data_IF_163051407060
#
_entry.id   IF_163051407060
#
_cell.length_a   1.000
_cell.length_b   1.000
_cell.length_c   1.000
_cell.angle_alpha   90.00
_cell.angle_beta   90.00
_cell.angle_gamma   90.00
#
_symmetry.space_group_name_H-M   'P 1'
#
loop_
_entity.id
_entity.type
_entity.pdbx_description
1 polymer ?
#
# COMPACT_ATOMS: atom_id res chain seq x y z
N UNK A 1 -24.22 18.65 -20.46
CA UNK A 1 -22.91 18.43 -20.04
C UNK A 1 -22.76 16.69 -20.40
N UNK A 2 -21.34 16.80 -21.30
CA UNK A 2 -21.14 15.83 -21.56
C UNK A 2 -20.19 15.07 -21.13
N UNK A 3 -20.53 13.90 -20.68
CA UNK A 3 -19.66 12.80 -19.93
C UNK A 3 -18.39 12.69 -20.71
N UNK A 4 -17.28 12.98 -19.50
CA UNK A 4 -15.78 12.08 -20.53
C UNK A 4 -16.05 10.83 -20.51
N UNK A 5 -15.99 10.44 -21.76
CA UNK A 5 -15.66 9.11 -21.81
C UNK A 5 -14.30 8.61 -22.01
N UNK A 6 -13.82 7.24 -22.01
CA UNK A 6 -12.07 7.12 -22.24
C UNK A 6 -12.12 7.28 -23.31
N UNK A 7 -12.89 6.95 -24.63
CA UNK A 7 -12.63 7.25 -25.67
C UNK A 7 -11.94 9.03 -26.07
N UNK A 8 -12.58 9.93 -25.56
CA UNK A 8 -12.81 11.58 -25.97
C UNK A 8 -11.28 11.86 -25.43
N UNK A 9 -10.33 11.12 -25.24
CA UNK A 9 -8.67 11.63 -24.64
C UNK A 9 -8.44 10.17 -25.32
N UNK A 10 -7.34 10.83 -26.55
CA UNK A 10 -6.57 10.04 -27.31
C UNK A 10 -4.99 9.74 -26.53
N UNK A 11 -4.97 8.56 -26.48
CA UNK A 11 -3.39 8.54 -25.87
C UNK A 11 -2.38 7.01 -26.99
N UNK A 12 -1.71 7.28 -27.95
CA UNK A 12 -0.91 6.74 -28.11
C UNK A 12 0.30 6.21 -27.07
N UNK A 13 1.07 5.08 -27.41
CA UNK A 13 1.92 4.12 -27.15
C UNK A 13 3.21 4.81 -26.79
N UNK A 14 4.48 4.32 -25.34
CA UNK A 14 5.02 3.62 -25.68
C UNK A 14 5.97 3.10 -24.31
N UNK A 15 6.55 2.08 -24.13
CA UNK A 15 6.79 0.55 -23.20
C UNK A 15 7.61 1.21 -21.93
N UNK A 16 6.85 0.33 -20.85
CA UNK A 16 7.85 -0.64 -20.02
C UNK A 16 7.75 -0.31 -18.54
N UNK A 17 7.00 -1.18 -17.29
CA UNK A 17 6.82 -1.42 -16.31
C UNK A 17 6.41 0.58 -15.93
N UNK A 18 5.61 0.53 -14.53
CA UNK A 18 4.72 2.08 -13.79
C UNK A 18 5.39 2.66 -14.55
N UNK A 19 4.72 2.45 -16.24
CA UNK A 19 4.82 4.39 -16.53
C UNK A 19 3.84 5.47 -16.45
N UNK A 20 4.37 6.61 -15.63
CA UNK A 20 4.00 7.88 -15.49
C UNK A 20 3.72 8.19 -16.91
N UNK A 21 2.23 8.97 -17.23
CA UNK A 21 2.10 10.08 -18.26
C UNK A 21 2.31 11.50 -18.17
N UNK A 22 2.75 11.47 -18.70
CA UNK A 22 3.10 13.38 -18.92
C UNK A 22 3.61 13.43 -20.67
N UNK A 23 3.90 14.73 -21.28
CA UNK A 23 3.29 16.09 -20.72
C UNK A 23 1.74 16.27 -21.62
N UNK A 24 0.98 15.90 -22.47
CA UNK A 24 0.38 16.72 -23.75
C UNK A 24 -1.03 16.18 -23.86
N UNK A 25 -1.33 15.59 -23.06
CA UNK A 25 -2.73 15.10 -22.41
C UNK A 25 -2.94 14.21 -21.25
N UNK A 26 -3.87 14.19 -20.19
CA UNK A 26 -4.30 13.37 -18.95
C UNK A 26 -4.57 12.21 -18.62
N UNK A 27 -3.88 11.40 -17.69
CA UNK A 27 -4.21 10.09 -17.58
C UNK A 27 -3.02 9.31 -16.52
N UNK A 28 -3.61 8.11 -15.56
CA UNK A 28 -3.15 7.44 -15.22
C UNK A 28 -3.47 5.87 -15.68
N UNK A 29 -2.40 4.87 -15.88
CA UNK A 29 -2.87 3.56 -16.00
C UNK A 29 -2.06 2.34 -15.23
N UNK A 30 -2.52 1.88 -14.31
CA UNK A 30 -1.90 0.82 -13.75
C UNK A 30 -1.90 -0.47 -14.03
N UNK A 31 -0.88 -0.90 -14.17
CA UNK A 31 -0.31 -2.05 -15.21
C UNK A 31 -0.73 -3.24 -14.23
N UNK A 32 -1.25 -4.27 -14.07
CA UNK A 32 -1.57 -5.68 -13.50
C UNK A 32 -0.79 -6.48 -14.10
N UNK A 33 0.26 -6.73 -13.71
CA UNK A 33 1.95 -7.54 -14.28
C UNK A 33 1.97 -8.79 -13.30
N UNK A 34 2.69 -9.78 -13.66
CA UNK A 34 2.98 -11.35 -12.76
C UNK A 34 4.60 -10.20 -12.73
N UNK A 35 5.07 -9.65 -11.56
CA UNK A 35 6.25 -9.45 -11.36
C UNK A 35 6.54 -9.06 -10.22
N UNK A 36 7.43 -9.51 -9.52
CA UNK A 36 8.18 -8.78 -8.52
C UNK A 36 7.52 -8.17 -7.35
N UNK A 37 7.78 -8.95 -5.91
CA UNK A 37 7.72 -8.31 -4.67
C UNK A 37 8.14 -6.72 -4.85
N UNK A 38 6.24 -6.12 -4.54
CA UNK A 38 6.49 -4.51 -4.31
C UNK A 38 5.43 -4.38 -2.94
N UNK A 39 6.13 -4.98 -1.55
CA UNK A 39 5.20 -4.58 -0.56
C UNK A 39 5.33 -3.58 -0.27
N UNK A 40 3.91 -2.59 -0.35
CA UNK A 40 3.29 -1.61 0.22
C UNK A 40 2.00 -1.65 0.33
N UNK A 41 1.61 -0.78 1.15
CA UNK A 41 -0.03 -0.77 1.92
C UNK A 41 -0.62 0.64 1.58
N UNK A 42 -1.49 0.91 0.78
CA UNK A 42 -2.63 2.37 1.51
C UNK A 42 -4.01 2.13 1.01
N UNK A 43 -4.71 2.46 1.80
CA UNK A 43 -6.39 2.59 1.61
C UNK A 43 -6.75 3.50 1.30
N UNK A 44 -7.40 3.78 -0.18
CA UNK A 44 -8.44 4.65 -0.31
C UNK A 44 -9.49 3.98 0.36
N UNK A 45 -10.51 4.86 1.01
CA UNK A 45 -11.63 4.97 1.69
C UNK A 45 -12.26 5.61 0.34
N UNK A 46 -12.05 4.45 -1.04
CA UNK A 46 -13.63 5.07 -2.13
C UNK A 46 -14.18 3.87 -1.84
N UNK A 47 -15.58 4.05 -1.80
CA UNK A 47 -17.04 3.02 -1.86
C UNK A 47 -16.85 2.80 -3.37
N UNK A 48 -16.20 1.99 -4.12
CA UNK A 48 -16.42 1.58 -5.28
C UNK A 48 -17.36 -0.05 -4.56
N UNK A 49 -18.83 0.03 -5.00
CA UNK A 49 -19.37 -0.59 -4.76
C UNK A 49 -19.47 -2.05 -4.66
N UNK A 50 -19.55 -2.36 -3.41
CA UNK A 50 -19.54 -4.22 -2.96
C UNK A 50 -20.49 -4.84 -4.16
N UNK A 51 -20.05 -5.43 -5.10
CA UNK A 51 -20.99 -5.77 -6.25
C UNK A 51 -21.03 -7.27 -5.80
N UNK A 52 -22.12 -7.80 -5.15
CA UNK A 52 -22.05 -9.12 -4.46
C UNK A 52 -22.73 -9.62 -5.43
N UNK A 53 -22.02 -10.47 -6.23
CA UNK A 53 -22.12 -10.73 -7.88
C UNK A 53 -22.43 -12.58 -7.13
N UNK A 54 -22.94 -12.98 -6.24
CA UNK A 54 -23.44 -14.10 -5.46
C UNK A 54 -24.83 -14.40 -5.78
N UNK A 55 -25.13 -14.03 -7.38
CA UNK A 55 -26.61 -14.76 -7.38
C UNK A 55 -26.14 -15.06 -8.25
N UNK A 56 -26.47 -16.41 -8.85
CA UNK A 56 -25.87 -17.40 -7.87
C UNK A 56 -24.70 -17.56 -7.18
N UNK A 57 -24.42 -17.60 -5.93
CA UNK A 57 -23.36 -18.56 -5.26
C UNK A 57 -22.76 -19.52 -5.68
N UNK A 58 -21.96 -19.41 -6.77
CA UNK A 58 -21.50 -20.52 -7.24
C UNK A 58 -20.40 -21.08 -5.94
N UNK A 59 -20.01 -22.06 -6.04
CA UNK A 59 -19.18 -22.31 -4.51
C UNK A 59 -18.02 -23.35 -5.19
N UNK A 60 -16.60 -23.23 -4.45
CA UNK A 60 -15.55 -23.83 -4.93
C UNK A 60 -15.37 -25.42 -4.27
N UNK A 61 -15.96 -26.53 -5.47
CA UNK A 61 -15.97 -27.75 -4.67
C UNK A 61 -15.00 -28.48 -4.67
N UNK A 62 -13.67 -28.01 -5.77
CA UNK A 62 -12.59 -28.76 -5.82
C UNK A 62 -11.17 -27.75 -6.29
N UNK A 63 -10.02 -27.87 -5.32
CA UNK A 63 -8.79 -27.47 -5.98
C UNK A 63 -7.45 -28.04 -6.05
N UNK A 64 -6.87 -27.97 -7.37
CA UNK A 64 -6.03 -28.87 -8.11
C UNK A 64 -4.93 -27.98 -8.25
N UNK A 65 -3.59 -28.61 -8.20
CA UNK A 65 -2.29 -28.21 -8.55
C UNK A 65 -2.54 -28.15 -10.16
N UNK A 66 -2.39 -27.19 -10.97
CA UNK A 66 -2.04 -27.12 -12.28
C UNK A 66 -0.62 -27.64 -12.45
N UNK A 67 -1.06 -29.03 -13.47
CA UNK A 67 -0.08 -30.23 -14.34
C UNK A 67 0.76 -29.04 -15.41
N UNK A 68 0.61 -28.00 -15.41
CA UNK A 68 0.82 -27.04 -16.32
C UNK A 68 2.35 -26.36 -16.09
N UNK A 69 3.51 -26.52 -17.04
CA UNK A 69 4.81 -25.93 -17.18
C UNK A 69 4.83 -24.40 -16.58
N UNK A 70 3.85 -23.79 -16.50
CA UNK A 70 3.46 -22.72 -16.47
C UNK A 70 3.30 -22.60 -15.03
N UNK A 71 2.95 -23.41 -14.08
CA UNK A 71 2.56 -23.31 -13.10
C UNK A 71 0.98 -23.05 -13.03
N UNK A 72 0.31 -23.09 -11.64
CA UNK A 72 -0.83 -22.46 -11.11
C UNK A 72 -1.83 -23.18 -10.39
N UNK A 73 -3.28 -23.30 -10.25
CA UNK A 73 -4.23 -23.79 -9.56
C UNK A 73 -5.30 -23.92 -10.06
N UNK A 74 -5.97 -24.65 -10.17
CA UNK A 74 -7.45 -24.81 -10.47
C UNK A 74 -8.46 -24.51 -9.46
N UNK A 75 -9.61 -23.93 -9.78
CA UNK A 75 -10.43 -23.95 -9.17
C UNK A 75 -12.02 -24.96 -9.89
N UNK A 76 -13.03 -25.66 -9.43
CA UNK A 76 -13.65 -25.45 -10.07
C UNK A 76 -14.93 -25.44 -8.89
N UNK A 77 -16.22 -25.16 -9.88
CA UNK A 77 -17.66 -24.83 -9.68
C UNK A 77 -18.21 -25.72 -10.30
N UNK A 78 -18.93 -25.93 -9.30
CA UNK A 78 -19.95 -26.79 -9.95
C UNK A 78 -21.39 -26.28 -10.79
N UNK A 79 -21.67 -25.20 -10.97
CA UNK A 79 -22.27 -24.29 -11.81
C UNK A 79 -21.16 -22.74 -12.16
N UNK A 80 -21.77 -22.54 -13.12
CA UNK A 80 -20.74 -21.29 -14.00
C UNK A 80 -20.44 -20.22 -13.15
N UNK A 81 -19.48 -19.53 -12.56
CA UNK A 81 -19.43 -18.64 -11.72
C UNK A 81 -19.72 -17.70 -12.40
N UNK A 82 -19.98 -16.30 -12.06
CA UNK A 82 -20.57 -14.82 -12.43
C UNK A 82 -19.16 -14.07 -12.40
N UNK A 83 -17.89 -14.63 -13.05
CA UNK A 83 -16.96 -14.16 -12.69
C UNK A 83 -16.29 -13.90 -14.67
N UNK A 84 -15.20 -13.19 -14.98
CA UNK A 84 -14.31 -13.07 -16.05
C UNK A 84 -13.02 -13.15 -15.91
N UNK A 85 -12.24 -13.48 -16.75
CA UNK A 85 -11.13 -13.56 -16.87
C UNK A 85 -10.65 -12.24 -16.28
N UNK A 86 -9.14 -12.72 -15.65
CA UNK A 86 -9.04 -10.82 -15.19
C UNK A 86 -9.37 -10.63 -13.88
N UNK A 87 -10.96 -10.76 -13.37
CA UNK A 87 -11.41 -10.80 -11.62
C UNK A 87 -10.42 -11.09 -10.99
N UNK A 88 -10.29 -10.38 -9.89
CA UNK A 88 -9.49 -11.00 -8.75
C UNK A 88 -10.49 -11.31 -7.76
N UNK A 89 -10.35 -12.86 -7.07
CA UNK A 89 -11.30 -13.36 -6.26
C UNK A 89 -10.26 -13.70 -4.89
N UNK A 90 -11.46 -13.51 -4.02
CA UNK A 90 -10.67 -13.84 -2.31
C UNK A 90 -11.26 -15.17 -1.90
N UNK A 91 -10.66 -16.21 -1.46
CA UNK A 91 -10.89 -17.24 -1.17
C UNK A 91 -11.25 -17.47 0.18
N UNK A 92 -12.64 -17.33 0.33
CA UNK A 92 -12.58 -17.05 2.27
C UNK A 92 -11.88 -18.08 3.31
N UNK A 93 -12.07 -18.09 4.36
CA UNK A 93 -11.55 -19.15 5.77
C UNK A 93 -12.39 -19.97 5.80
N UNK A 94 -13.25 -20.78 4.76
CA UNK A 94 -13.53 -21.86 5.25
C UNK A 94 -12.87 -23.06 3.92
N UNK A 95 -11.92 -22.90 3.56
CA UNK A 95 -11.08 -23.47 3.01
C UNK A 95 -9.47 -23.22 3.62
N UNK A 96 -9.49 -23.96 4.36
CA UNK A 96 -8.21 -24.67 5.48
C UNK A 96 -7.42 -25.56 5.02
N UNK A 97 -5.74 -25.22 4.73
CA UNK A 97 -4.95 -26.20 4.50
C UNK A 97 -4.66 -27.41 5.68
N UNK A 98 -4.63 -28.26 5.91
CA UNK A 98 -4.05 -29.52 6.63
C UNK A 98 -2.54 -29.28 6.55
N UNK A 99 -2.16 -28.84 7.58
CA UNK A 99 -0.22 -29.07 8.01
C UNK A 99 -0.22 -29.64 9.38
N UNK A 100 1.07 -30.26 9.38
CA UNK A 100 1.78 -30.87 10.84
C UNK A 100 1.49 -29.53 12.01
N UNK A 101 1.81 -28.44 11.57
CA UNK A 101 2.68 -27.04 12.20
C UNK A 101 1.64 -26.10 12.16
N UNK A 102 0.93 -25.18 13.22
CA UNK A 102 0.16 -24.24 13.28
C UNK A 102 1.01 -22.98 12.17
N UNK A 103 1.70 -23.01 12.54
CA UNK A 103 2.61 -21.53 11.92
C UNK A 103 2.45 -22.04 10.24
N UNK A 104 2.75 -22.76 9.47
CA UNK A 104 2.62 -23.33 8.58
C UNK A 104 1.42 -23.46 7.95
N UNK A 105 0.38 -23.72 9.14
CA UNK A 105 -1.15 -24.03 8.04
C UNK A 105 -1.56 -22.49 8.35
N UNK A 106 -1.12 -20.91 9.22
CA UNK A 106 -0.92 -19.95 9.24
C UNK A 106 -0.83 -19.40 8.00
N UNK A 107 0.73 -19.36 7.51
CA UNK A 107 1.12 -18.89 6.20
C UNK A 107 0.77 -19.13 4.74
N UNK A 108 -0.03 -20.80 4.79
CA UNK A 108 -0.46 -21.35 3.52
C UNK A 108 -2.15 -21.03 3.85
N UNK A 109 -2.63 -20.45 4.42
CA UNK A 109 -3.81 -20.15 5.23
C UNK A 109 -4.19 -18.22 4.30
N UNK A 110 -2.79 -18.15 4.85
CA UNK A 110 -2.94 -16.48 3.78
C UNK A 110 -2.58 -16.52 2.51
N UNK A 111 -1.93 -17.32 2.36
CA UNK A 111 -1.86 -17.74 0.72
C UNK A 111 -3.13 -18.31 -0.14
N UNK A 112 -3.53 -19.17 0.55
CA UNK A 112 -5.11 -19.71 -0.35
C UNK A 112 -5.99 -18.41 -0.41
N UNK A 113 -5.86 -17.18 0.38
CA UNK A 113 -7.03 -16.50 0.65
C UNK A 113 -6.58 -15.81 -0.92
N UNK A 114 -5.13 -15.34 -0.79
CA UNK A 114 -4.96 -14.16 -1.77
C UNK A 114 -4.43 -12.98 -1.02
N UNK A 115 -4.09 -13.09 0.26
CA UNK A 115 -3.77 -12.17 1.32
C UNK A 115 -4.53 -11.07 0.52
N UNK A 116 -4.21 -9.74 0.80
CA UNK A 116 -5.22 -8.62 0.92
C UNK A 116 -5.63 -8.04 -0.81
N UNK A 117 -4.92 -8.82 -1.47
CA UNK A 117 -5.32 -8.40 -2.92
C UNK A 117 -6.33 -9.27 -3.59
N UNK A 118 -6.30 -10.63 -3.45
CA UNK A 118 -6.72 -12.03 -4.11
C UNK A 118 -6.09 -12.59 -4.88
N UNK A 119 -6.57 -13.58 -5.37
CA UNK A 119 -6.23 -14.45 -6.93
C UNK A 119 -6.42 -13.97 -7.97
N UNK A 120 -5.71 -13.50 -9.18
CA UNK A 120 -5.57 -13.23 -10.81
C UNK A 120 -6.57 -14.71 -10.97
N UNK A 121 -7.34 -14.34 -12.01
CA UNK A 121 -7.59 -15.56 -12.88
C UNK A 121 -7.44 -15.16 -14.12
N UNK A 122 -6.75 -16.69 -14.48
CA UNK A 122 -5.41 -16.10 -15.50
C UNK A 122 -6.26 -16.55 -16.84
N UNK A 123 -7.03 -18.24 -16.21
CA UNK A 123 -8.05 -18.57 -17.75
C UNK A 123 -9.05 -19.40 -17.41
N UNK A 124 -9.85 -18.96 -18.05
CA UNK A 124 -11.43 -19.94 -17.84
C UNK A 124 -11.33 -21.03 -18.96
N UNK A 125 -11.60 -22.05 -17.90
CA UNK A 125 -12.03 -23.79 -18.56
C UNK A 125 -12.88 -24.35 -18.32
N UNK A 126 -13.49 -25.64 -19.36
CA UNK A 126 -14.65 -26.15 -19.32
C UNK A 126 -15.92 -25.23 -19.01
N UNK A 127 -16.11 -25.01 -20.17
CA UNK A 127 -17.02 -23.57 -20.17
C UNK A 127 -16.95 -23.10 -18.99
N UNK A 128 -16.17 -22.42 -18.77
CA UNK A 128 -16.08 -21.01 -17.37
C UNK A 128 -16.19 -22.03 -16.43
N UNK A 129 -16.18 -23.65 -16.21
CA UNK A 129 -16.22 -23.72 -14.76
C UNK A 129 -15.23 -24.37 -13.90
N UNK A 130 -14.16 -24.27 -14.90
CA UNK A 130 -12.88 -24.42 -14.23
C UNK A 130 -12.04 -22.91 -14.39
N UNK A 131 -11.76 -22.47 -13.09
CA UNK A 131 -10.97 -21.01 -13.53
C UNK A 131 -9.01 -21.69 -12.71
N UNK A 132 -8.35 -21.02 -14.01
CA UNK A 132 -6.84 -21.17 -13.50
C UNK A 132 -6.58 -20.03 -12.62
N UNK A 133 -5.89 -19.74 -11.27
CA UNK A 133 -5.18 -18.63 -10.94
C UNK A 133 -3.59 -18.86 -10.36
N UNK A 134 -3.11 -17.87 -10.43
CA UNK A 134 -1.56 -17.44 -10.53
C UNK A 134 -1.27 -17.78 -9.36
N UNK A 135 -1.55 -19.54 -8.76
CA UNK A 135 -1.05 -19.46 -7.54
C UNK A 135 -0.65 -20.99 -7.39
N UNK A 136 0.87 -21.36 -6.58
CA UNK A 136 1.79 -21.99 -6.53
C UNK A 136 2.23 -22.43 -5.38
N UNK A 137 1.81 -23.98 -5.24
CA UNK A 137 2.21 -24.32 -3.91
C UNK A 137 2.70 -25.59 -4.05
N UNK A 138 3.80 -25.99 -2.92
CA UNK A 138 5.21 -26.77 -3.28
C UNK A 138 5.75 -27.24 -1.79
N UNK A 139 4.95 -28.26 -1.65
CA UNK A 139 4.21 -29.37 -1.76
C UNK A 139 2.77 -28.64 -1.97
N UNK A 140 1.82 -29.19 -2.35
CA UNK A 140 0.42 -29.10 -2.58
C UNK A 140 -0.08 -29.18 -1.44
N UNK A 141 -1.01 -28.65 -0.67
CA UNK A 141 -1.65 -28.94 0.82
C UNK A 141 -3.33 -29.61 0.59
N UNK A 142 -3.14 -30.72 1.33
CA UNK A 142 -4.27 -31.35 1.88
C UNK A 142 -5.77 -29.92 2.30
N UNK A 143 -6.17 -30.07 1.42
CA UNK A 143 -7.66 -28.91 2.07
C UNK A 143 -8.62 -29.38 2.55
N UNK A 144 -9.34 -28.44 3.34
CA UNK A 144 -10.64 -29.06 4.30
C UNK A 144 -11.59 -27.81 3.86
N UNK A 145 -12.80 -28.36 3.23
CA UNK A 145 -14.01 -27.59 3.22
C UNK A 145 -14.77 -27.33 4.66
N UNK A 146 -15.27 -26.50 4.58
CA UNK A 146 -16.37 -26.03 6.26
C UNK A 146 -17.74 -24.90 5.39
N UNK A 147 -18.85 -25.50 4.67
CA UNK A 147 -19.08 -27.12 5.06
C UNK A 147 -18.05 -27.95 4.00
N UNK A 148 -17.78 -29.22 4.46
CA UNK A 148 -17.86 -30.28 3.52
C UNK A 148 -17.92 -30.05 1.96
N UNK A 149 -16.96 -30.65 1.46
CA UNK A 149 -17.17 -30.15 -0.11
C UNK A 149 -17.66 -28.30 -0.61
N UNK A 150 -17.93 -27.63 -0.09
CA UNK A 150 -17.83 -26.34 0.00
C UNK A 150 -17.21 -25.00 0.17
N UNK A 151 -16.17 -24.35 -0.78
CA UNK A 151 -15.48 -23.37 -0.40
C UNK A 151 -16.17 -22.07 -0.65
N UNK A 152 -16.15 -21.08 0.30
CA UNK A 152 -16.94 -19.62 -0.21
C UNK A 152 -15.66 -18.87 -1.21
N UNK A 153 -15.57 -17.38 -1.95
CA UNK A 153 -15.41 -16.85 -2.83
C UNK A 153 -15.84 -15.63 -2.86
N UNK A 154 -15.56 -14.64 -3.20
CA UNK A 154 -15.94 -12.94 -3.22
C UNK A 154 -14.85 -12.30 -4.10
N UNK A 155 -15.36 -11.98 -5.08
CA UNK A 155 -14.95 -11.30 -6.06
C UNK A 155 -14.10 -9.95 -5.67
N UNK A 156 -13.29 -9.68 -5.56
CA UNK A 156 -12.35 -8.20 -4.97
C UNK A 156 -11.72 -7.77 -6.30
N UNK A 157 -12.53 -6.87 -7.39
CA UNK A 157 -11.78 -5.96 -8.21
C UNK A 157 -11.29 -5.06 -7.48
N UNK A 158 -11.18 -4.68 -6.25
CA UNK A 158 -10.50 -4.00 -5.61
C UNK A 158 -8.56 -3.90 -5.76
N UNK A 159 -8.00 -2.54 -6.19
CA UNK A 159 -6.66 -3.09 -5.98
C UNK A 159 -6.28 -1.75 -5.37
N UNK A 160 -5.57 -2.16 -3.97
CA UNK A 160 -5.00 -1.33 -3.36
C UNK A 160 -3.71 -0.94 -3.95
N UNK A 161 -3.09 0.52 -4.21
CA UNK A 161 -2.13 0.81 -4.69
C UNK A 161 -1.40 1.63 -3.62
N UNK A 162 -0.07 1.49 -3.33
CA UNK A 162 0.49 2.50 -1.98
C UNK A 162 1.39 3.70 -2.99
N UNK A 163 1.48 4.65 -1.85
CA UNK A 163 2.87 5.51 -2.53
C UNK A 163 2.20 6.09 -3.89
N UNK A 164 0.96 6.40 -4.05
CA UNK A 164 0.93 7.36 -5.67
C UNK A 164 0.76 8.94 -5.27
N UNK A 165 2.32 8.95 -5.80
CA UNK A 165 2.57 10.64 -5.74
C UNK A 165 2.21 11.47 -7.58
N UNK A 166 1.88 12.27 -6.85
CA UNK A 166 1.91 13.60 -8.15
C UNK A 166 2.71 14.88 -8.01
N UNK A 167 3.22 14.99 -9.61
CA UNK A 167 4.61 16.36 -9.14
C UNK A 167 3.80 17.45 -9.65
N UNK A 168 2.00 17.55 -9.66
CA UNK A 168 1.14 18.12 -9.97
C UNK A 168 0.00 18.14 -8.88
N UNK A 169 -0.77 19.17 -8.54
CA UNK A 169 -2.15 19.19 -8.37
C UNK A 169 -2.91 18.69 -9.65
N UNK A 170 -4.01 18.04 -9.07
CA UNK A 170 -5.10 17.37 -10.72
C UNK A 170 -5.83 17.09 -9.83
N UNK A 171 -7.45 17.99 -10.33
CA UNK A 171 -8.44 16.82 -9.57
C UNK A 171 -9.09 15.35 -11.04
N UNK A 172 -10.09 14.85 -10.28
CA UNK A 172 -10.90 14.09 -11.31
C UNK A 172 -10.16 13.40 -12.33
N UNK A 173 -9.13 12.89 -12.38
CA UNK A 173 -7.75 12.69 -13.58
C UNK A 173 -8.80 10.60 -12.85
N UNK A 174 -8.70 10.69 -14.50
CA UNK A 174 -9.83 9.36 -14.84
C UNK A 174 -8.54 8.10 -14.52
N UNK A 175 -8.85 7.20 -13.62
CA UNK A 175 -8.35 5.83 -13.57
C UNK A 175 -9.16 4.83 -14.65
N UNK A 176 -8.39 3.95 -15.50
CA UNK A 176 -8.78 3.27 -16.28
C UNK A 176 -8.35 1.98 -16.42
N UNK A 177 -8.96 0.66 -16.39
CA UNK A 177 -8.83 -0.69 -15.95
C UNK A 177 -8.73 -0.96 -17.59
N UNK A 178 -7.57 -1.63 -17.91
CA UNK A 178 -7.29 -2.54 -18.89
C UNK A 178 -6.10 -3.52 -18.49
N UNK A 179 -6.47 -4.43 -19.98
CA UNK A 179 -5.21 -5.73 -20.05
C UNK A 179 -3.66 -5.52 -19.68
N UNK A 180 -3.33 -3.97 -20.74
CA UNK A 180 -2.15 -3.79 -21.02
C UNK A 180 -2.40 -2.77 -21.58
N UNK A 181 -0.92 -2.00 -21.12
CA UNK A 181 -0.93 -0.36 -20.86
C UNK A 181 -1.34 -0.23 -22.69
N UNK A 182 -2.43 1.16 -22.48
CA UNK A 182 -2.87 1.08 -23.80
C UNK A 182 -4.08 0.52 -24.43
N UNK A 183 -4.67 -0.50 -23.39
CA UNK A 183 -5.91 -1.15 -23.74
C UNK A 183 -6.71 -0.59 -22.08
N UNK A 184 -7.78 -0.14 -22.75
CA UNK A 184 -8.92 0.45 -21.92
C UNK A 184 -10.33 0.07 -22.20
N UNK A 185 -10.91 -0.70 -20.90
CA UNK A 185 -12.09 -1.64 -21.39
C UNK A 185 -13.23 -0.80 -20.34
N UNK A 186 -12.59 0.06 -19.18
CA UNK A 186 -14.16 0.46 -18.16
C UNK A 186 -13.41 1.63 -17.41
N UNK A 187 -13.99 2.85 -17.36
CA UNK A 187 -13.38 3.77 -16.17
C UNK A 187 -13.30 3.39 -15.00
N UNK A 188 -12.60 3.06 -14.12
CA UNK A 188 -12.44 2.37 -12.61
C UNK A 188 -13.16 3.41 -11.38
N UNK A 189 -12.35 4.88 -11.82
CA UNK A 189 -12.79 5.69 -11.15
C UNK A 189 -11.84 7.01 -11.51
N UNK A 190 -12.14 7.93 -10.13
CA UNK A 190 -10.95 9.20 -10.54
C UNK A 190 -10.00 9.31 -9.31
N UNK A 191 -9.07 9.72 -9.13
CA UNK A 191 -8.27 10.15 -8.38
C UNK A 191 -7.85 11.55 -8.69
N UNK A 192 -7.91 12.35 -6.82
CA UNK A 192 -7.20 13.56 -7.76
C UNK A 192 -6.08 13.65 -6.56
N UNK A 193 -4.78 14.38 -7.20
CA UNK A 193 -3.57 15.16 -6.16
C UNK A 193 -4.12 16.50 -5.83
N UNK A 194 -4.03 16.60 -4.56
CA UNK A 194 -3.71 17.99 -4.00
C UNK A 194 -2.45 18.45 -4.15
N UNK A 195 -2.55 19.65 -4.02
CA UNK A 195 -1.16 20.41 -3.81
C UNK A 195 -0.95 20.46 -1.88
N UNK A 196 0.51 19.58 -1.17
CA UNK A 196 0.31 18.95 -0.12
C UNK A 196 1.16 20.72 0.44
N UNK A 197 0.40 21.77 0.04
CA UNK A 197 0.56 23.13 1.20
C UNK A 197 0.03 23.19 2.57
N UNK A 198 0.71 22.41 3.07
CA UNK A 198 0.28 21.30 4.34
C UNK A 198 1.53 22.09 5.33
N UNK A 199 2.17 22.54 4.92
CA UNK A 199 3.65 22.96 5.43
C UNK A 199 4.35 24.18 5.16
N UNK A 200 3.79 25.67 5.38
CA UNK A 200 4.24 26.87 4.44
C UNK A 200 5.46 26.91 4.41
N UNK A 201 6.31 26.64 5.54
CA UNK A 201 8.31 26.23 5.56
C UNK A 201 8.86 25.67 5.97
N UNK A 202 9.45 25.52 5.44
CA UNK A 202 10.69 24.11 6.27
C UNK A 202 11.89 24.30 5.62
N UNK A 203 12.92 24.57 7.04
CA UNK A 203 14.22 24.12 6.67
C UNK A 203 15.03 23.04 7.93
N UNK A 204 15.95 22.79 6.69
CA UNK A 204 16.73 22.17 7.34
C UNK A 204 18.07 22.43 7.93
N UNK A 205 18.16 22.77 9.24
CA UNK A 205 19.49 22.95 9.62
C UNK A 205 20.79 21.92 9.80
N UNK A 206 21.67 21.95 9.27
CA UNK A 206 22.85 21.01 9.47
C UNK A 206 24.27 21.80 11.09
N UNK A 207 24.17 20.66 11.72
CA UNK A 207 25.26 21.21 12.55
C UNK A 207 26.87 21.02 12.01
N UNK A 208 26.88 20.19 11.58
CA UNK A 208 28.04 19.68 10.80
C UNK A 208 28.10 18.99 9.20
N UNK A 209 28.93 19.76 8.50
CA UNK A 209 28.72 18.98 7.04
C UNK A 209 30.34 18.52 6.73
N UNK A 210 30.49 17.79 7.97
CA UNK A 210 31.54 17.31 7.54
C UNK A 210 31.12 15.71 7.02
N UNK A 211 31.73 15.32 5.66
CA UNK A 211 31.17 13.87 5.33
C UNK A 211 31.70 12.46 6.23
N UNK A 212 30.72 11.93 6.41
CA UNK A 212 31.32 10.64 7.45
C UNK A 212 30.97 10.88 9.21
N UNK A 213 30.51 12.08 8.98
CA UNK A 213 30.37 12.52 10.38
C UNK A 213 28.93 12.33 11.17
N UNK A 214 28.59 11.67 12.22
CA UNK A 214 27.19 11.92 12.67
C UNK A 214 26.93 13.21 13.36
N UNK A 215 26.52 14.20 13.33
CA UNK A 215 25.61 15.24 14.24
C UNK A 215 24.51 15.28 14.26
N UNK A 216 24.00 16.22 15.21
CA UNK A 216 22.03 16.57 15.05
C UNK A 216 22.24 17.43 13.84
N UNK A 217 21.31 17.00 13.86
CA UNK A 217 19.97 17.88 12.83
C UNK A 217 18.40 18.71 13.21
N UNK A 218 18.32 19.78 12.77
CA UNK A 218 17.66 20.82 13.30
C UNK A 218 16.45 20.71 11.93
N UNK A 219 15.38 20.14 12.05
CA UNK A 219 14.25 20.48 11.14
C UNK A 219 13.16 21.28 11.81
N UNK A 220 12.98 22.37 11.20
CA UNK A 220 11.88 23.26 11.70
C UNK A 220 10.68 23.56 10.51
N UNK A 221 9.52 23.33 10.71
CA UNK A 221 8.81 23.70 9.74
C UNK A 221 7.54 24.21 10.32
N UNK A 222 6.58 24.97 9.97
CA UNK A 222 5.18 25.76 10.20
C UNK A 222 4.05 25.00 9.27
N UNK A 223 2.85 24.81 10.35
CA UNK A 223 2.06 24.33 9.46
C UNK A 223 1.26 24.92 8.83
N UNK A 224 0.43 25.23 7.93
CA UNK A 224 -0.21 25.93 7.37
C UNK A 224 -1.78 25.87 7.96
N UNK A 225 -2.88 26.84 7.37
CA UNK A 225 -4.45 27.19 7.53
C UNK A 225 -4.99 26.06 7.13
N UNK A 226 -4.44 24.57 7.55
CA UNK A 226 -5.72 23.17 7.00
C UNK A 226 -6.27 23.40 8.26
N UNK A 227 -7.93 22.83 7.21
CA UNK A 227 -8.87 22.07 8.23
C UNK A 227 -8.73 21.22 9.36
N UNK A 228 -7.63 20.41 9.13
CA UNK A 228 -6.83 18.82 9.76
C UNK A 228 -6.11 19.34 10.43
N UNK A 229 -5.94 20.92 10.79
CA UNK A 229 -4.95 21.06 12.27
C UNK A 229 -5.53 22.00 13.21
N UNK A 230 -7.03 22.49 12.97
CA UNK A 230 -7.21 23.38 13.51
C UNK A 230 -8.18 22.49 14.87
N UNK A 231 -8.79 21.57 14.55
CA UNK A 231 -9.49 20.46 15.48
C UNK A 231 -8.93 19.05 14.98
N UNK A 232 -7.65 18.41 15.36
CA UNK A 232 -7.31 16.92 14.88
C UNK A 232 -8.18 15.94 15.65
N UNK A 233 -9.22 15.51 14.96
CA UNK A 233 -10.21 14.94 15.54
C UNK A 233 -10.00 13.45 15.03
N UNK A 234 -9.35 13.36 14.32
CA UNK A 234 -8.68 11.72 14.07
C UNK A 234 -7.19 11.72 14.39
N UNK A 235 -6.71 10.52 14.71
CA UNK A 235 -4.97 10.01 14.90
C UNK A 235 -4.16 11.08 13.91
N UNK A 236 -3.16 11.46 14.13
CA UNK A 236 -2.33 12.05 13.01
C UNK A 236 -0.67 11.43 13.25
N UNK A 237 -0.25 11.30 12.16
CA UNK A 237 1.26 10.68 11.78
C UNK A 237 1.99 12.02 11.49
N UNK A 238 3.02 11.97 11.67
CA UNK A 238 4.12 13.02 11.18
C UNK A 238 5.34 11.95 10.66
N UNK A 239 5.54 11.49 9.14
CA UNK A 239 6.31 11.08 8.59
C UNK A 239 7.75 11.83 8.17
N UNK A 240 8.59 11.72 8.65
CA UNK A 240 9.95 12.48 8.41
C UNK A 240 10.67 11.00 6.97
N UNK A 241 11.08 11.39 5.59
CA UNK A 241 11.25 10.50 4.58
C UNK A 241 12.63 11.28 4.00
N UNK A 242 13.77 10.08 4.27
CA UNK A 242 15.14 9.81 3.85
C UNK A 242 15.00 9.23 2.12
N UNK A 243 15.01 10.14 1.34
CA UNK A 243 14.81 9.94 0.05
C UNK A 243 16.67 9.03 -0.25
N UNK A 244 16.98 9.72 0.21
CA UNK A 244 18.40 9.03 -0.68
C UNK A 244 19.60 9.15 0.60
N UNK A 245 19.83 8.11 1.31
CA UNK A 245 20.35 7.89 2.38
C UNK A 245 21.52 7.85 2.29
N UNK A 246 22.24 7.70 1.32
CA UNK A 246 24.07 8.38 0.54
C UNK A 246 24.08 9.50 0.91
N UNK A 247 23.05 10.78 1.21
CA UNK A 247 23.53 11.99 1.34
C UNK A 247 23.57 12.49 2.56
N UNK A 248 22.22 11.74 3.47
CA UNK A 248 21.83 11.97 4.96
C UNK A 248 21.56 10.88 5.07
N UNK A 249 21.54 10.01 6.22
CA UNK A 249 21.71 8.79 6.62
C UNK A 249 20.96 9.26 8.34
N UNK A 250 19.72 9.15 8.60
CA UNK A 250 19.26 8.96 9.80
C UNK A 250 20.04 8.24 11.03
N UNK A 251 21.07 8.75 12.06
CA UNK A 251 21.13 7.73 13.34
C UNK A 251 20.26 8.24 14.77
N UNK A 252 20.58 7.28 15.49
CA UNK A 252 19.99 7.24 16.54
C UNK A 252 20.66 8.17 17.52
N UNK A 253 19.95 9.47 18.48
CA UNK A 253 20.67 10.14 19.82
C UNK A 253 20.92 9.34 20.28
N UNK A 254 21.40 8.34 20.32
CA UNK A 254 22.42 7.76 21.23
C UNK A 254 23.83 7.77 21.57
N UNK A 255 24.61 7.65 22.52
CA UNK A 255 26.06 8.09 22.68
C UNK A 255 26.82 7.25 21.24
N UNK A 256 26.51 6.13 20.45
CA UNK A 256 27.15 5.23 19.46
C UNK A 256 26.93 5.68 18.71
N UNK A 257 25.82 6.68 18.23
CA UNK A 257 24.93 7.24 16.91
C UNK A 257 25.00 6.24 16.08
N UNK A 258 24.77 5.10 16.07
CA UNK A 258 24.04 4.13 15.37
C UNK A 258 23.33 4.39 14.09
N UNK A 259 23.49 4.18 12.84
CA UNK A 259 22.61 4.18 11.83
C UNK A 259 20.80 3.39 11.81
N UNK A 260 19.96 4.09 11.89
CA UNK A 260 18.47 3.34 12.25
C UNK A 260 18.19 2.33 11.26
N UNK A 261 19.12 2.28 10.09
CA UNK A 261 18.95 1.57 9.04
C UNK A 261 19.43 -0.06 9.32
N UNK A 262 19.48 0.11 11.10
CA UNK A 262 20.39 -1.21 11.31
C UNK A 262 19.23 -1.77 12.07
N UNK A 263 18.05 -1.35 12.40
CA UNK A 263 16.74 -1.20 13.45
C UNK A 263 16.28 -2.25 13.03
N UNK A 264 16.11 -3.78 14.13
CA UNK A 264 15.21 -4.72 13.61
C UNK A 264 14.07 -4.91 14.51
N UNK A 265 13.53 -3.73 14.95
CA UNK A 265 12.17 -3.70 15.87
C UNK A 265 12.17 -2.48 16.00
N UNK A 266 10.40 -2.08 16.36
CA UNK A 266 9.77 -1.10 15.96
C UNK A 266 9.75 -0.99 14.47
N UNK A 267 9.66 -1.57 13.42
CA UNK A 267 10.07 -1.47 12.20
C UNK A 267 8.07 -1.25 11.84
N UNK A 268 7.13 -1.59 12.48
CA UNK A 268 5.79 -1.37 12.33
C UNK A 268 5.03 -0.62 13.32
N UNK A 269 3.16 -0.04 12.79
CA UNK A 269 2.94 1.12 13.39
C UNK A 269 2.40 0.65 14.86
N UNK A 270 1.93 -1.00 15.11
CA UNK A 270 1.65 -1.69 15.83
C UNK A 270 3.20 -1.64 17.35
N UNK A 271 4.02 -1.69 16.72
CA UNK A 271 5.67 -1.73 17.81
C UNK A 271 5.98 -0.13 17.93
N UNK A 272 4.63 0.87 17.79
CA UNK A 272 5.26 2.16 17.83
C UNK A 272 5.25 2.42 19.94
N UNK A 273 6.63 3.02 20.24
CA UNK A 273 6.88 3.68 21.74
C UNK A 273 7.33 4.62 21.74
N UNK A 274 6.93 5.30 22.72
CA UNK A 274 8.08 6.49 23.58
C UNK A 274 9.27 6.27 23.38
N UNK A 275 9.64 5.18 23.72
CA UNK A 275 11.34 4.55 24.40
C UNK A 275 12.08 4.70 22.65
N UNK A 276 11.28 4.49 21.58
CA UNK A 276 11.63 4.57 20.17
C UNK A 276 11.77 5.93 19.84
N UNK A 277 10.67 7.32 19.93
CA UNK A 277 10.99 8.47 20.00
C UNK A 277 12.16 8.78 21.00
N UNK A 278 12.55 8.34 22.11
CA UNK A 278 13.39 9.18 23.17
C UNK A 278 15.24 7.93 22.11
N UNK A 279 14.62 7.87 21.44
CA UNK A 279 16.46 7.12 20.88
C UNK A 279 16.32 7.97 19.63
N UNK A 280 15.41 8.30 19.27
CA UNK A 280 15.47 9.31 17.36
C UNK A 280 15.86 10.66 17.48
N UNK A 281 14.69 11.28 18.44
CA UNK A 281 14.63 12.49 18.87
C UNK A 281 15.86 13.10 20.03
N UNK A 282 16.57 13.85 19.83
CA UNK A 282 17.15 14.62 21.18
C UNK A 282 16.25 15.61 21.59
N UNK A 283 15.67 16.18 21.12
CA UNK A 283 14.65 17.37 21.32
C UNK A 283 13.65 17.30 20.63
N UNK A 284 12.49 18.15 20.92
CA UNK A 284 11.19 18.32 20.21
C UNK A 284 10.54 19.91 20.80
N UNK A 285 10.24 20.64 20.17
CA UNK A 285 10.10 21.75 20.16
C UNK A 285 9.12 22.07 19.38
N UNK A 286 7.99 23.55 20.08
CA UNK A 286 7.43 24.23 19.27
C UNK A 286 7.13 25.38 20.04
N UNK A 287 6.48 26.63 19.23
CA UNK A 287 6.04 28.02 19.41
C UNK A 287 5.02 27.97 20.26
N UNK A 288 4.01 26.85 20.56
CA UNK A 288 3.31 26.83 21.84
C UNK A 288 3.24 26.90 23.33
N UNK A 289 2.63 27.28 24.24
CA UNK A 289 2.59 27.37 25.39
C UNK A 289 2.97 26.04 25.79
N UNK A 290 2.33 24.92 25.50
CA UNK A 290 2.37 23.86 25.98
C UNK A 290 3.72 22.90 25.36
N UNK A 291 4.40 23.53 24.45
CA UNK A 291 5.50 22.60 23.59
C UNK A 291 4.94 21.96 22.41
N UNK A 292 5.89 21.01 22.29
CA UNK A 292 5.69 20.29 21.36
C UNK A 292 4.60 18.89 21.44
N UNK A 293 3.60 18.85 21.04
CA UNK A 293 3.28 17.80 21.02
C UNK A 293 3.30 16.54 21.43
N UNK A 294 3.26 15.51 22.42
CA UNK A 294 3.75 14.26 22.91
C UNK A 294 3.24 13.31 22.07
N UNK A 295 3.44 12.94 21.53
CA UNK A 295 3.48 11.71 20.46
C UNK A 295 3.14 10.42 21.19
N UNK A 296 2.26 9.73 20.46
CA UNK A 296 1.97 8.29 21.43
C UNK A 296 3.00 7.52 21.28
N UNK A 297 3.43 7.16 19.87
CA UNK A 297 4.92 6.60 19.67
C UNK A 297 5.83 6.68 18.62
N UNK A 298 6.71 6.53 18.55
CA UNK A 298 7.51 6.47 17.12
C UNK A 298 7.78 4.96 16.46
N UNK A 299 7.85 4.70 15.29
CA UNK A 299 8.80 3.72 14.87
C UNK A 299 9.03 3.88 13.01
N UNK A 300 10.38 2.75 12.44
CA UNK A 300 10.88 3.23 11.57
C UNK A 300 10.74 2.20 10.61
N UNK A 301 10.18 2.85 9.13
CA UNK A 301 10.09 1.62 8.19
C UNK A 301 11.15 2.00 7.47
N UNK A 302 12.54 0.89 7.37
CA UNK A 302 13.05 0.76 6.61
C UNK A 302 13.51 -0.54 5.60
N UNK A 303 12.57 -1.03 5.22
CA UNK A 303 12.10 -1.92 3.74
C UNK A 303 11.81 -1.41 2.80
N UNK A 304 11.66 -0.03 2.94
CA UNK A 304 11.36 0.74 1.58
C UNK A 304 12.78 0.71 0.39
N UNK A 305 12.44 1.06 -0.65
CA UNK A 305 13.27 0.85 -1.54
C UNK A 305 12.96 2.22 -2.37
N UNK A 306 13.70 3.16 -2.60
CA UNK A 306 13.40 4.09 -3.67
C UNK A 306 14.22 3.81 -5.25
N UNK A 307 14.11 4.57 -5.98
CA UNK A 307 14.89 4.59 -7.63
C UNK A 307 16.37 4.98 -7.10
N UNK A 308 16.29 5.47 -6.14
CA UNK A 308 17.89 6.26 -6.05
C UNK A 308 18.65 4.93 -4.89
N UNK A 309 17.86 3.77 -4.29
CA UNK A 309 18.55 3.60 -2.93
C UNK A 309 17.34 3.18 -2.11
N UNK A 310 18.13 3.00 -0.54
CA UNK A 310 17.22 2.73 0.29
C UNK A 310 16.81 3.99 1.24
N UNK A 311 15.27 3.60 1.32
CA UNK A 311 14.34 4.80 1.38
C UNK A 311 13.80 4.48 2.90
N UNK A 312 14.35 5.59 3.82
CA UNK A 312 13.98 5.25 5.44
C UNK A 312 13.01 6.47 5.63
N UNK A 313 12.23 5.84 6.76
CA UNK A 313 10.86 6.88 7.10
C UNK A 313 10.84 6.80 8.42
N UNK A 314 11.04 7.85 9.62
CA UNK A 314 10.96 7.98 11.19
C UNK A 314 9.28 8.28 10.61
N UNK A 315 8.29 7.72 11.50
CA UNK A 315 6.77 8.10 12.13
C UNK A 315 6.79 8.48 13.05
N UNK A 316 6.27 9.89 13.46
CA UNK A 316 5.39 10.22 15.02
C UNK A 316 4.08 10.07 15.33
N UNK A 317 3.59 9.20 15.97
CA UNK A 317 1.81 9.08 16.24
C UNK A 317 1.66 10.01 16.79
N UNK A 318 0.42 10.41 16.64
CA UNK A 318 -0.36 11.37 17.42
C UNK A 318 -2.06 10.57 17.93
N UNK A 319 -1.90 10.90 18.97
CA UNK A 319 -3.37 10.56 19.43
C UNK A 319 -4.27 12.00 18.75
N UNK A 320 -5.79 11.24 18.49
CA UNK A 320 -6.85 12.22 18.87
C UNK A 320 -6.29 13.26 19.45
N UNK A 321 -6.66 14.39 18.86
CA UNK A 321 -6.90 15.86 19.88
C UNK A 321 -5.44 16.11 20.43
N UNK A 322 -4.59 15.30 20.14
CA UNK A 322 -3.28 15.32 20.59
C UNK A 322 -2.13 15.51 19.48
N UNK A 323 -2.58 16.13 18.46
CA UNK A 323 -1.52 16.35 17.51
C UNK A 323 -1.11 17.83 17.01
N UNK A 324 -0.49 17.92 15.63
CA UNK A 324 -0.34 19.15 14.83
C UNK A 324 -1.31 20.07 15.29
N UNK A 325 -0.69 21.22 15.17
CA UNK A 325 -2.18 22.62 15.46
C UNK A 325 -1.75 23.91 14.38
N UNK A 326 -2.69 24.26 13.65
CA UNK A 326 -2.79 25.30 12.72
C UNK A 326 -1.67 26.35 12.75
N UNK A 327 -1.07 26.60 11.79
CA UNK A 327 0.16 28.11 11.90
C UNK A 327 0.97 27.93 13.23
N UNK A 328 1.43 26.72 13.50
CA UNK A 328 2.16 26.79 14.79
C UNK A 328 3.92 26.18 13.89
N UNK A 329 4.78 26.48 14.59
CA UNK A 329 5.62 26.36 13.82
C UNK A 329 6.30 25.25 15.42
N UNK A 330 7.08 24.31 14.56
CA UNK A 330 7.41 22.80 15.20
C UNK A 330 9.22 22.78 15.15
N UNK A 331 9.85 22.21 16.26
CA UNK A 331 11.42 22.43 16.10
C UNK A 331 11.83 20.70 15.96
N UNK A 332 12.37 19.99 15.18
CA UNK A 332 12.77 18.61 15.64
C UNK A 332 14.06 18.39 15.22
#
# INVERSE_FOLDING_TARGET
>A
EKGQTCRDTGFDNVATHVLWCSPTNKGICVRHGPGTNATSIFDLPGILWRYNSTDPPAFIFDIEAADDPRGGTFLHFPVVPVIRQFDMIVIEDNIVPRADHWVRQRDLSRIIRGQDVGHRIVEMLNADRTLRIDMVLDPFPILDFNPPQQGRWFRNNKIKVPDIRGSEEIAELAVCWGERAGEYYALAGYLSFVNPNFLERITLGLTTTAAGHTAPVILTFTTGDNPQYFLPQNAMQLRLTFTNTTVIAPAFANQDAELVENMTYADQMHEASQAVCGRLFLELHSDLELGFPVPQGCYVDTNRYGSEGRVIAIYLLFEALNGLKAQTTYTI
#
